data_IF_380571957378
#
_entry.id   IF_380571957378
#
_cell.length_a   1.000
_cell.length_b   1.000
_cell.length_c   1.000
_cell.angle_alpha   90.00
_cell.angle_beta   90.00
_cell.angle_gamma   90.00
#
_symmetry.space_group_name_H-M   'P 1'
#
loop_
_entity.id
_entity.type
_entity.pdbx_description
1 polymer ?
#
# COMPACT_ATOMS: atom_id res chain seq x y z
N UNK A 1 -51.37 -33.30 -39.05
CA UNK A 1 -51.84 -31.91 -39.06
C UNK A 1 -50.20 -31.01 -37.92
N UNK A 2 -49.70 -30.33 -38.33
CA UNK A 2 -49.49 -29.10 -38.33
C UNK A 2 -49.61 -28.12 -36.79
N UNK A 3 -49.18 -27.41 -36.46
CA UNK A 3 -47.87 -26.94 -36.78
C UNK A 3 -48.34 -25.16 -35.73
N UNK A 4 -46.93 -25.62 -35.17
CA UNK A 4 -46.44 -23.61 -34.61
C UNK A 4 -46.95 -23.14 -32.99
N UNK A 5 -45.28 -23.18 -32.67
CA UNK A 5 -44.98 -21.56 -32.36
C UNK A 5 -45.16 -21.11 -30.34
N UNK A 6 -44.26 -20.60 -30.39
CA UNK A 6 -43.91 -19.54 -28.84
C UNK A 6 -43.34 -20.10 -28.09
N UNK A 7 -42.82 -19.49 -27.30
CA UNK A 7 -42.12 -18.39 -27.40
C UNK A 7 -41.30 -17.82 -25.72
N UNK A 8 -40.08 -18.18 -25.66
CA UNK A 8 -39.34 -17.22 -24.54
C UNK A 8 -39.84 -17.56 -23.15
N UNK A 9 -38.78 -17.50 -22.16
CA UNK A 9 -38.09 -16.72 -21.14
C UNK A 9 -37.61 -17.40 -20.18
N UNK A 10 -35.91 -16.71 -20.07
CA UNK A 10 -34.77 -16.91 -18.96
C UNK A 10 -35.71 -16.30 -17.50
N UNK A 11 -35.11 -16.89 -16.66
CA UNK A 11 -35.20 -16.67 -15.15
C UNK A 11 -34.24 -17.05 -14.45
N UNK A 12 -32.98 -17.66 -14.63
CA UNK A 12 -32.06 -17.79 -13.51
C UNK A 12 -31.47 -16.75 -13.23
N UNK A 13 -31.72 -16.42 -11.88
CA UNK A 13 -31.57 -14.99 -10.66
C UNK A 13 -29.82 -15.09 -10.98
N UNK A 14 -29.58 -13.93 -11.90
CA UNK A 14 -28.46 -13.15 -11.95
C UNK A 14 -27.98 -12.74 -10.32
N UNK A 15 -27.33 -13.65 -9.60
CA UNK A 15 -27.23 -13.13 -8.54
C UNK A 15 -25.69 -11.89 -8.94
N UNK A 16 -26.26 -11.29 -9.07
CA UNK A 16 -25.50 -9.63 -9.60
C UNK A 16 -24.39 -9.23 -8.29
N UNK A 17 -23.27 -9.92 -8.49
CA UNK A 17 -22.14 -9.71 -7.79
C UNK A 17 -22.21 -8.12 -7.50
N UNK A 18 -22.49 -7.59 -6.38
CA UNK A 18 -22.79 -6.03 -6.16
C UNK A 18 -21.28 -5.54 -6.21
N UNK A 19 -20.73 -5.38 -8.00
CA UNK A 19 -19.28 -4.73 -7.81
C UNK A 19 -18.85 -3.83 -7.06
N UNK A 20 -17.90 -3.99 -6.25
CA UNK A 20 -17.08 -2.80 -5.07
C UNK A 20 -17.36 -1.80 -5.13
N UNK A 21 -18.40 -1.11 -4.20
CA UNK A 21 -18.58 0.12 -4.26
C UNK A 21 -17.31 0.89 -3.90
N UNK A 22 -17.53 1.40 -4.53
CA UNK A 22 -16.18 2.32 -5.15
C UNK A 22 -16.04 3.52 -3.94
N UNK A 23 -15.85 2.62 -2.93
CA UNK A 23 -15.11 3.72 -1.48
C UNK A 23 -14.41 4.31 -1.33
N UNK A 24 -14.62 5.56 -1.96
CA UNK A 24 -13.93 7.34 -2.08
C UNK A 24 -12.63 6.80 -1.31
N UNK A 25 -12.04 6.03 -0.79
CA UNK A 25 -10.29 6.21 -0.52
C UNK A 25 -9.77 6.79 -1.31
N UNK A 26 -9.36 7.51 -1.49
CA UNK A 26 -8.27 8.15 -2.69
C UNK A 26 -6.78 7.64 -1.91
N UNK A 27 -6.28 6.74 -2.33
CA UNK A 27 -5.23 6.42 -1.81
C UNK A 27 -4.03 6.83 -2.80
N UNK A 28 -2.77 7.35 -2.11
CA UNK A 28 -1.67 7.86 -2.91
C UNK A 28 -1.19 6.41 -3.08
N UNK A 29 -1.17 6.10 -4.60
CA UNK A 29 -0.23 4.89 -5.21
C UNK A 29 0.97 4.66 -4.69
N UNK A 30 1.81 4.13 -4.47
CA UNK A 30 3.15 3.28 -4.03
C UNK A 30 4.04 4.33 -5.18
N UNK A 31 4.93 4.94 -5.02
CA UNK A 31 6.41 5.44 -6.48
C UNK A 31 6.58 4.17 -6.46
N UNK A 32 7.34 4.38 -7.46
CA UNK A 32 8.39 3.41 -8.17
C UNK A 32 10.00 3.65 -7.41
N UNK A 33 10.31 2.83 -7.47
CA UNK A 33 12.01 2.90 -6.70
C UNK A 33 12.66 3.91 -7.35
N UNK A 34 12.90 3.84 -9.06
CA UNK A 34 13.28 4.80 -9.53
C UNK A 34 12.65 6.34 -9.14
N UNK A 35 12.03 6.43 -8.83
CA UNK A 35 10.92 7.93 -8.55
C UNK A 35 11.45 8.15 -7.43
N UNK A 36 11.83 7.73 -6.53
CA UNK A 36 12.37 8.02 -5.00
C UNK A 36 13.69 8.55 -4.98
N UNK A 37 13.72 9.56 -4.45
CA UNK A 37 15.17 10.50 -4.28
C UNK A 37 15.59 10.72 -3.39
N UNK A 38 16.82 10.94 -2.97
CA UNK A 38 17.10 11.48 -1.50
C UNK A 38 17.71 10.34 -0.57
N UNK A 39 17.21 9.41 -0.86
CA UNK A 39 17.91 8.58 0.29
C UNK A 39 18.69 7.09 -0.51
N UNK A 40 19.35 7.52 -1.53
CA UNK A 40 20.53 6.82 -1.84
C UNK A 40 20.08 5.43 -2.51
N UNK A 41 20.92 4.45 -2.44
CA UNK A 41 20.42 3.04 -3.04
C UNK A 41 19.10 2.62 -2.20
N UNK A 42 18.20 2.78 -2.66
CA UNK A 42 16.92 1.76 -1.97
C UNK A 42 16.52 0.01 -2.41
N UNK A 43 16.27 -0.58 -1.89
CA UNK A 43 16.28 -1.62 -2.52
C UNK A 43 14.89 -2.45 -2.30
N UNK A 44 13.63 -2.14 -2.90
CA UNK A 44 12.17 -2.66 -2.80
C UNK A 44 12.40 -4.36 -2.08
N UNK A 45 11.80 -4.78 -1.18
CA UNK A 45 11.46 -5.76 -0.14
C UNK A 45 10.66 -6.13 -0.13
N UNK A 46 10.15 -7.39 0.45
CA UNK A 46 9.08 -8.01 0.89
C UNK A 46 8.24 -7.19 1.87
N UNK A 47 6.79 -6.51 1.98
CA UNK A 47 6.00 -6.22 3.11
C UNK A 47 5.85 -6.54 3.95
N UNK A 48 5.84 -6.55 5.81
CA UNK A 48 5.56 -7.27 6.61
C UNK A 48 4.23 -6.68 7.16
N UNK A 49 4.60 -5.25 6.96
CA UNK A 49 3.41 -4.55 8.02
C UNK A 49 2.39 -4.82 7.61
N UNK A 50 1.19 -4.51 8.26
CA UNK A 50 -0.31 -4.85 7.53
C UNK A 50 -0.97 -3.20 6.78
N UNK A 51 -1.45 -3.20 5.93
CA UNK A 51 -1.97 -2.11 5.67
C UNK A 51 -3.38 -1.89 6.16
N UNK A 52 -3.96 -0.75 7.25
CA UNK A 52 -4.85 -0.25 7.95
C UNK A 52 -6.09 -0.13 6.99
N UNK A 53 -7.18 -0.85 7.40
CA UNK A 53 -8.43 -0.96 6.79
C UNK A 53 -8.69 -1.50 5.28
N UNK A 54 -7.50 -2.45 4.81
CA UNK A 54 -7.78 -3.13 3.48
C UNK A 54 -6.95 -4.40 3.55
N UNK A 55 -7.29 -4.87 2.27
CA UNK A 55 -5.70 -6.52 2.48
C UNK A 55 -4.72 -5.94 1.78
N UNK A 56 -3.85 -7.17 2.09
CA UNK A 56 -2.65 -6.63 2.00
C UNK A 56 -1.17 -6.05 2.86
N UNK A 57 0.03 -6.03 2.49
CA UNK A 57 0.83 -5.02 3.20
C UNK A 57 1.47 -4.35 2.57
N UNK A 58 1.78 -3.00 3.40
CA UNK A 58 2.62 -1.74 2.89
C UNK A 58 4.05 -1.92 2.09
N UNK A 59 4.18 -1.63 0.92
CA UNK A 59 5.55 -1.55 0.24
C UNK A 59 6.48 -1.03 0.79
N UNK A 60 7.52 -1.94 0.87
CA UNK A 60 9.23 -1.42 2.17
C UNK A 60 10.11 -1.29 1.22
N UNK A 61 10.93 -0.74 0.93
CA UNK A 61 12.14 -0.39 1.34
C UNK A 61 13.56 -0.27 2.18
N UNK A 62 14.62 -1.39 1.99
CA UNK A 62 15.57 -1.04 2.65
C UNK A 62 16.58 0.13 2.13
N UNK A 63 16.97 0.80 2.68
CA UNK A 63 18.10 1.97 2.52
C UNK A 63 19.36 1.41 3.21
N UNK A 64 20.24 2.28 2.66
CA UNK A 64 21.71 2.21 3.67
C UNK A 64 21.96 1.24 4.44
N UNK A 65 22.43 0.14 3.25
CA UNK A 65 22.66 -1.19 3.84
C UNK A 65 21.79 -2.16 4.50
N UNK A 66 20.94 -1.87 4.49
CA UNK A 66 19.87 -2.44 5.64
C UNK A 66 19.76 -1.43 7.25
N UNK A 67 20.22 -0.58 7.17
CA UNK A 67 20.22 -0.06 8.68
C UNK A 67 19.21 0.74 8.66
N UNK A 68 18.52 1.09 7.69
CA UNK A 68 17.12 2.07 6.89
C UNK A 68 16.03 1.56 6.48
N UNK A 69 14.61 1.64 7.06
CA UNK A 69 13.61 0.36 6.69
C UNK A 69 12.47 2.04 5.86
N UNK A 70 12.40 2.11 4.81
CA UNK A 70 11.32 2.83 4.25
C UNK A 70 9.87 1.95 4.33
N UNK A 71 9.03 1.98 4.70
CA UNK A 71 7.20 2.00 4.45
C UNK A 71 6.39 3.03 4.03
N UNK A 72 5.79 2.67 2.16
CA UNK A 72 4.91 3.53 2.26
C UNK A 72 3.78 3.58 2.97
N UNK A 73 3.03 5.08 3.14
CA UNK A 73 1.99 5.58 3.71
C UNK A 73 0.71 5.89 2.88
N UNK A 74 0.35 4.79 2.19
CA UNK A 74 -1.12 5.86 0.90
C UNK A 74 -1.97 6.37 1.46
N UNK A 75 -2.27 6.53 2.80
CA UNK A 75 -2.91 7.43 3.15
C UNK A 75 -2.78 8.90 3.06
N UNK A 76 -1.15 9.05 3.00
CA UNK A 76 -0.63 10.65 3.13
C UNK A 76 0.83 10.89 2.06
N UNK A 77 0.76 9.34 1.28
CA UNK A 77 1.61 9.79 0.36
C UNK A 77 2.94 9.79 0.42
N UNK A 78 3.20 9.41 1.40
CA UNK A 78 4.95 9.87 2.69
C UNK A 78 5.73 8.41 2.45
N UNK A 79 6.97 8.47 2.81
CA UNK A 79 7.66 7.34 2.97
C UNK A 79 7.75 7.84 4.62
N UNK A 80 7.55 6.32 5.92
CA UNK A 80 7.64 6.65 6.71
C UNK A 80 8.75 5.22 7.13
N UNK A 81 10.23 6.14 7.60
CA UNK A 81 11.33 5.55 7.94
C UNK A 81 11.05 5.58 9.37
N UNK A 82 11.89 3.94 9.44
CA UNK A 82 12.44 3.47 10.56
C UNK A 82 13.64 2.28 10.49
N UNK A 83 14.45 2.65 11.67
CA UNK A 83 15.57 2.08 11.94
C UNK A 83 15.42 0.92 11.80
N UNK A 84 16.90 -0.23 11.30
CA UNK A 84 16.63 -1.24 10.45
C UNK A 84 17.29 -2.02 12.13
N UNK A 85 17.29 -2.01 12.69
CA UNK A 85 18.09 -2.35 14.48
C UNK A 85 17.03 -2.72 15.21
N UNK A 86 16.09 -1.43 15.44
CA UNK A 86 15.25 -2.09 16.56
C UNK A 86 13.57 -1.59 16.05
N UNK A 87 13.58 -0.94 14.38
CA UNK A 87 12.76 -0.69 13.90
C UNK A 87 12.04 0.78 14.39
N UNK A 88 12.64 1.58 15.01
CA UNK A 88 11.93 2.63 15.98
C UNK A 88 11.39 3.96 14.68
N UNK A 89 10.43 4.56 14.82
CA UNK A 89 10.16 4.98 13.47
C UNK A 89 11.18 5.93 13.99
N UNK A 90 12.07 7.02 12.37
CA UNK A 90 12.86 7.76 12.34
C UNK A 90 12.29 8.91 11.81
N UNK A 91 11.23 9.01 11.27
CA UNK A 91 10.38 10.36 10.86
C UNK A 91 9.80 9.89 9.57
N UNK A 92 8.94 10.36 8.90
CA UNK A 92 8.10 10.98 7.49
C UNK A 92 9.03 11.46 6.23
N UNK A 93 8.77 10.86 5.40
CA UNK A 93 9.99 11.67 4.60
C UNK A 93 9.00 12.12 3.26
N UNK A 94 9.69 13.13 2.38
CA UNK A 94 8.89 13.13 1.03
C UNK A 94 9.11 12.47 0.09
N UNK A 95 9.17 11.20 -0.89
CA UNK A 95 9.60 10.42 -1.58
C UNK A 95 10.32 11.52 -3.21
N UNK A 96 10.11 12.22 -3.35
CA UNK A 96 10.60 12.99 -4.19
C UNK A 96 11.79 13.45 -4.05
N UNK A 97 11.70 14.35 -2.75
CA UNK A 97 12.91 15.37 -2.48
C UNK A 97 13.83 14.57 -1.69
N UNK A 98 13.67 13.30 -0.35
CA UNK A 98 14.30 12.95 0.61
C UNK A 98 14.56 13.81 1.86
N UNK A 99 12.98 14.98 1.34
CA UNK A 99 12.89 16.06 2.92
C UNK A 99 12.36 15.16 3.78
N UNK A 100 12.45 15.28 4.82
CA UNK A 100 12.33 14.95 6.12
C UNK A 100 10.90 16.07 6.00
N UNK A 101 9.52 15.63 6.34
CA UNK A 101 8.23 16.03 6.70
C UNK A 101 7.83 15.84 7.69
N UNK A 102 8.20 14.60 8.53
CA UNK A 102 7.76 14.57 10.32
C UNK A 102 8.88 14.20 10.99
N UNK A 103 9.33 14.55 12.15
CA UNK A 103 10.37 14.42 13.04
C UNK A 103 10.00 12.77 13.82
N UNK A 104 10.88 12.08 14.33
CA UNK A 104 10.68 10.90 14.72
C UNK A 104 10.05 10.85 15.92
N UNK A 105 8.96 9.14 16.14
CA UNK A 105 7.96 9.26 16.89
C UNK A 105 8.12 8.64 18.02
N UNK A 106 8.66 8.24 19.09
CA UNK A 106 9.26 7.35 19.51
C UNK A 106 8.26 6.10 19.86
N UNK A 107 6.60 6.65 19.91
CA UNK A 107 5.48 5.71 19.96
C UNK A 107 5.20 4.92 19.13
N UNK A 108 5.66 4.74 17.93
CA UNK A 108 5.72 4.32 16.28
C UNK A 108 7.35 3.32 16.25
N UNK A 109 7.17 1.87 16.02
CA UNK A 109 7.58 1.31 15.52
C UNK A 109 7.17 -0.10 14.79
N UNK A 110 8.45 -0.74 14.15
CA UNK A 110 7.51 -1.80 13.18
C UNK A 110 8.27 -3.01 13.36
N UNK A 111 9.03 -3.45 14.85
CA UNK A 111 9.85 -4.10 15.60
C UNK A 111 9.37 -5.67 15.15
N UNK A 112 7.91 -5.88 15.41
CA UNK A 112 7.30 -6.86 15.24
C UNK A 112 7.16 -7.30 13.58
N UNK A 113 7.51 -6.36 12.58
CA UNK A 113 7.75 -6.58 11.49
C UNK A 113 9.05 -6.17 11.04
N UNK A 114 9.87 -6.72 11.77
CA UNK A 114 11.19 -6.76 11.38
C UNK A 114 11.34 -7.50 10.10
#
# INVERSE_FOLDING_TARGET
>A
MAASKGGKKNKGKEDERKGVKEKGHSYHPAPKVDEIKGFGELKPVQGKTPKQGGGGRRNRWVGDKGRKIYEWDSQHGELEGYRGSDGQHIGAFDPKSGKQLKPADPKRNIKKYL
#
